data_IF_268837558693
#
_entry.id   IF_268837558693
#
_cell.length_a   1.000
_cell.length_b   1.000
_cell.length_c   1.000
_cell.angle_alpha   90.00
_cell.angle_beta   90.00
_cell.angle_gamma   90.00
#
_symmetry.space_group_name_H-M   'P 1'
#
loop_
_entity.id
_entity.type
_entity.pdbx_description
1 polymer ?
#
# COMPACT_ATOMS: atom_id res chain seq x y z
N UNK A 1 -23.78 5.50 15.00
CA UNK A 1 -22.37 5.24 16.10
C UNK A 1 -21.33 4.86 14.61
N UNK A 2 -19.94 5.41 15.09
CA UNK A 2 -19.06 5.84 14.38
C UNK A 2 -18.15 4.93 15.07
N UNK A 3 -17.01 3.91 13.83
CA UNK A 3 -16.25 2.60 13.97
C UNK A 3 -15.15 3.65 15.33
N UNK A 4 -15.03 4.92 14.70
CA UNK A 4 -14.07 5.59 15.38
C UNK A 4 -13.78 5.74 16.46
N UNK A 5 -15.36 5.99 17.43
CA UNK A 5 -15.56 5.95 18.97
C UNK A 5 -14.84 4.64 19.68
N UNK A 6 -14.39 3.26 18.93
CA UNK A 6 -13.67 2.34 19.22
C UNK A 6 -12.53 1.99 19.10
N UNK A 7 -11.88 3.37 18.60
CA UNK A 7 -10.13 3.19 18.79
C UNK A 7 -9.64 2.80 19.81
N UNK A 8 -8.33 2.22 19.65
CA UNK A 8 -8.00 1.37 20.60
C UNK A 8 -8.64 0.70 21.72
N UNK A 9 -10.15 0.35 21.74
CA UNK A 9 -10.62 -0.76 22.73
C UNK A 9 -10.15 -2.26 22.05
N UNK A 10 -9.93 -3.29 23.08
CA UNK A 10 -10.00 -4.10 22.71
C UNK A 10 -11.33 -4.85 22.42
N UNK A 11 -11.64 -5.18 20.81
CA UNK A 11 -12.20 -6.01 20.24
C UNK A 11 -12.43 -7.42 20.10
N UNK A 12 -12.97 -8.43 19.84
CA UNK A 12 -13.54 -9.58 19.13
C UNK A 12 -14.01 -9.83 17.91
N UNK A 13 -13.22 -10.15 16.80
CA UNK A 13 -13.83 -10.54 15.59
C UNK A 13 -14.98 -12.08 15.75
N UNK A 14 -15.96 -11.55 15.90
CA UNK A 14 -17.16 -12.54 16.15
C UNK A 14 -17.67 -13.04 14.56
N UNK A 15 -17.56 -12.63 14.00
CA UNK A 15 -18.33 -12.91 11.96
C UNK A 15 -17.27 -12.01 11.42
N UNK A 16 -16.88 -12.33 9.71
CA UNK A 16 -16.57 -11.70 8.95
C UNK A 16 -16.91 -12.37 7.54
N UNK A 17 -17.41 -11.06 6.83
CA UNK A 17 -17.66 -11.57 5.11
C UNK A 17 -17.39 -10.50 4.54
N UNK A 18 -17.77 -10.84 3.21
CA UNK A 18 -17.13 -9.68 2.07
C UNK A 18 -17.52 -8.73 2.33
N UNK A 19 -18.53 -8.49 2.93
CA UNK A 19 -18.97 -7.20 2.61
C UNK A 19 -19.53 -6.44 4.47
N UNK A 20 -19.14 -7.36 5.44
CA UNK A 20 -19.26 -6.85 6.25
C UNK A 20 -18.55 -7.53 7.55
N UNK A 21 -18.00 -6.64 8.81
CA UNK A 21 -17.44 -7.29 9.45
C UNK A 21 -18.06 -6.99 11.02
N UNK A 22 -18.23 -7.96 12.09
CA UNK A 22 -19.25 -8.13 13.29
C UNK A 22 -18.29 -8.17 14.34
N UNK A 23 -17.72 -7.44 15.23
CA UNK A 23 -17.06 -6.89 16.41
C UNK A 23 -17.80 -7.32 17.75
N UNK A 24 -17.61 -8.31 18.97
CA UNK A 24 -17.90 -7.77 19.52
C UNK A 24 -16.76 -6.46 20.50
N UNK A 25 -17.58 -6.07 21.84
CA UNK A 25 -16.82 -4.51 22.08
C UNK A 25 -17.72 -4.53 23.20
N UNK A 26 -16.87 -4.78 24.51
CA UNK A 26 -17.51 -4.31 26.05
C UNK A 26 -19.20 -5.55 25.99
N UNK A 27 -18.82 -6.75 25.61
CA UNK A 27 -20.21 -7.93 25.57
C UNK A 27 -21.05 -7.14 25.08
N UNK A 28 -20.81 -6.16 23.97
CA UNK A 28 -22.07 -5.90 22.51
C UNK A 28 -21.61 -6.10 21.57
N UNK A 29 -22.24 -6.42 20.24
CA UNK A 29 -22.23 -6.83 19.03
C UNK A 29 -22.14 -5.67 18.55
N UNK A 30 -21.44 -5.30 17.26
CA UNK A 30 -21.73 -3.92 16.64
C UNK A 30 -21.12 -4.90 14.90
N UNK A 31 -21.97 -4.36 14.03
CA UNK A 31 -21.90 -4.77 12.37
C UNK A 31 -21.31 -3.39 11.81
N UNK A 32 -20.21 -3.64 11.18
CA UNK A 32 -19.61 -2.51 10.37
C UNK A 32 -20.20 -3.08 9.00
N UNK A 33 -20.68 -2.72 7.90
CA UNK A 33 -20.84 -3.07 6.48
C UNK A 33 -19.59 -1.84 5.59
N UNK A 34 -18.89 -2.84 5.12
CA UNK A 34 -17.76 -1.80 3.99
C UNK A 34 -18.30 -1.47 2.58
N UNK A 35 -17.93 0.02 2.29
CA UNK A 35 -18.37 0.51 1.50
C UNK A 35 -17.01 0.40 1.01
N UNK A 36 -17.60 -0.52 -0.56
CA UNK A 36 -16.05 0.16 -1.75
C UNK A 36 -15.19 -0.93 -0.91
N UNK A 37 -14.68 -2.17 -0.27
CA UNK A 37 -14.14 -2.84 -0.04
C UNK A 37 -12.80 -3.00 -0.71
N UNK A 38 -11.15 -2.40 -0.95
CA UNK A 38 -10.16 -2.97 -1.47
C UNK A 38 -9.52 -4.34 -1.22
N UNK A 39 -9.13 -4.49 0.21
CA UNK A 39 -8.06 -5.44 0.34
C UNK A 39 -8.67 -6.17 1.82
N UNK A 40 -8.22 -7.49 2.00
CA UNK A 40 -8.73 -7.89 3.98
C UNK A 40 -8.09 -9.19 3.83
N UNK A 41 -7.61 -9.48 5.23
CA UNK A 41 -6.89 -10.43 5.98
C UNK A 41 -7.47 -10.29 7.42
N UNK A 42 -8.38 -11.25 7.64
CA UNK A 42 -9.39 -11.22 8.60
C UNK A 42 -9.12 -13.09 8.55
N UNK A 43 -8.94 -13.20 10.11
CA UNK A 43 -9.22 -14.70 10.80
C UNK A 43 -10.26 -14.48 11.71
N UNK A 44 -11.00 -15.56 11.84
CA UNK A 44 -12.10 -14.88 12.51
C UNK A 44 -11.92 -15.62 14.45
N UNK A 45 -12.64 -15.21 14.86
CA UNK A 45 -13.06 -15.40 16.61
C UNK A 45 -11.55 -14.84 17.35
N UNK A 46 -10.70 -14.08 16.92
CA UNK A 46 -9.71 -13.64 17.08
C UNK A 46 -10.07 -12.26 18.24
N UNK A 47 -9.48 -11.77 19.25
CA UNK A 47 -9.33 -10.84 19.94
C UNK A 47 -7.88 -9.64 19.59
N UNK A 48 -8.35 -8.48 19.78
CA UNK A 48 -6.97 -8.09 19.77
C UNK A 48 -7.77 -5.98 19.58
N UNK A 49 -6.62 -5.30 19.60
CA UNK A 49 -6.74 -3.84 19.75
C UNK A 49 -7.28 -3.24 18.02
N UNK A 50 -8.17 -2.20 18.19
CA UNK A 50 -8.95 -1.72 17.01
C UNK A 50 -8.50 -0.73 16.88
N UNK A 51 -7.78 -0.28 15.65
CA UNK A 51 -6.68 0.75 15.27
C UNK A 51 -7.85 1.21 13.96
N UNK A 52 -7.75 2.19 13.78
CA UNK A 52 -8.46 3.38 12.19
C UNK A 52 -7.38 4.22 12.21
N UNK A 53 -6.66 3.87 10.65
CA UNK A 53 -5.80 4.67 9.80
C UNK A 53 -6.26 5.33 8.73
N UNK A 54 -6.21 6.71 8.43
CA UNK A 54 -6.10 7.65 7.31
C UNK A 54 -5.27 7.35 6.60
N UNK A 55 -4.37 7.14 7.32
CA UNK A 55 -2.99 7.46 6.79
C UNK A 55 -1.83 6.13 7.29
N UNK A 56 -1.41 5.37 6.45
CA UNK A 56 -0.70 4.06 7.10
C UNK A 56 -0.05 3.48 5.25
N UNK A 57 0.82 2.75 5.45
CA UNK A 57 1.96 2.40 4.62
C UNK A 57 1.41 1.03 3.55
N UNK A 58 0.40 0.69 4.08
CA UNK A 58 -0.49 0.05 3.38
C UNK A 58 -1.09 0.91 2.44
N UNK A 59 -2.13 1.80 2.77
CA UNK A 59 -2.44 2.39 1.92
C UNK A 59 -2.23 3.14 0.74
N UNK A 60 -0.77 3.00 0.79
CA UNK A 60 -0.36 3.69 -0.61
C UNK A 60 -0.62 3.24 -1.78
N UNK A 61 -0.74 2.16 -1.67
CA UNK A 61 -1.26 1.48 -3.25
C UNK A 61 -2.58 1.20 -3.46
N UNK A 62 -3.69 1.82 -2.30
CA UNK A 62 -5.04 2.01 -2.54
C UNK A 62 -5.31 3.20 -2.61
N UNK A 63 -4.47 4.25 -1.89
CA UNK A 63 -5.62 5.78 -2.35
C UNK A 63 -4.48 6.58 -3.45
N UNK A 64 -3.55 5.75 -3.63
CA UNK A 64 -3.23 6.80 -5.08
C UNK A 64 -3.02 6.01 -6.32
N UNK A 65 -3.03 6.42 -7.26
CA UNK A 65 -2.72 5.90 -8.90
C UNK A 65 -1.42 5.90 -8.66
N UNK A 66 -0.97 4.51 -9.63
CA UNK A 66 0.01 4.36 -10.16
C UNK A 66 0.58 4.78 -11.55
N UNK A 67 1.64 5.25 -11.77
CA UNK A 67 2.42 5.93 -12.87
C UNK A 67 3.16 4.87 -13.05
N UNK A 68 3.64 4.55 -14.71
CA UNK A 68 4.51 4.35 -14.97
C UNK A 68 5.77 5.31 -15.29
N UNK A 69 6.90 4.63 -15.26
CA UNK A 69 8.26 5.32 -14.96
C UNK A 69 9.35 4.72 -16.27
N UNK A 70 10.22 5.36 -17.17
CA UNK A 70 11.03 4.82 -17.54
C UNK A 70 12.22 6.20 -17.46
N UNK A 71 13.44 5.09 -17.46
CA UNK A 71 14.48 5.60 -17.66
C UNK A 71 15.00 5.56 -18.78
N UNK A 72 15.52 7.02 -19.08
CA UNK A 72 15.82 7.62 -20.22
C UNK A 72 18.10 7.82 -20.12
N UNK A 73 18.45 7.67 -19.10
CA UNK A 73 19.87 7.35 -18.99
C UNK A 73 20.02 6.51 -17.98
N UNK A 74 21.14 5.76 -18.32
CA UNK A 74 22.21 4.49 -17.41
C UNK A 74 22.80 5.42 -16.35
N UNK A 75 22.68 4.72 -15.04
CA UNK A 75 23.33 5.37 -14.01
C UNK A 75 25.04 4.68 -14.36
N UNK A 76 26.15 5.61 -13.45
CA UNK A 76 27.70 5.20 -13.40
C UNK A 76 28.08 3.75 -12.72
N UNK A 77 27.07 3.73 -11.51
CA UNK A 77 27.47 2.34 -10.11
C UNK A 77 25.86 1.71 -10.55
N UNK A 78 25.49 0.93 -11.42
CA UNK A 78 24.32 -0.11 -11.53
C UNK A 78 23.90 -0.53 -10.00
N UNK A 79 24.84 -1.21 -9.82
CA UNK A 79 24.06 -2.40 -7.84
C UNK A 79 24.34 -1.20 -7.00
N UNK A 80 25.08 -0.05 -6.90
CA UNK A 80 24.43 0.51 -5.98
C UNK A 80 23.32 1.45 -6.47
N UNK A 81 22.64 2.20 -7.72
CA UNK A 81 21.43 2.69 -7.99
C UNK A 81 20.39 1.82 -7.47
N UNK A 82 20.30 0.61 -8.23
CA UNK A 82 19.59 -0.66 -7.42
C UNK A 82 19.33 -0.62 -6.11
N UNK A 83 20.16 -0.66 -4.94
CA UNK A 83 20.38 -0.69 -3.94
C UNK A 83 19.42 0.36 -3.06
N UNK A 84 19.94 1.37 -3.60
CA UNK A 84 19.45 2.81 -3.35
C UNK A 84 17.91 2.92 -3.69
N UNK A 85 16.83 2.36 -4.86
CA UNK A 85 16.02 2.23 -5.37
C UNK A 85 15.33 1.30 -3.93
N UNK A 86 16.07 -0.12 -4.32
CA UNK A 86 14.98 -0.79 -2.58
C UNK A 86 14.98 -0.18 -1.58
N UNK A 87 16.15 0.35 -1.11
CA UNK A 87 16.15 0.94 0.26
C UNK A 87 15.00 2.23 0.53
N UNK A 88 14.86 3.09 -0.66
CA UNK A 88 14.21 3.87 -0.71
C UNK A 88 12.39 3.60 -0.40
N UNK A 89 12.14 2.88 -1.30
CA UNK A 89 11.10 2.15 -1.46
C UNK A 89 10.49 1.05 -0.06
N UNK A 90 11.88 0.78 0.52
CA UNK A 90 11.42 -0.45 1.30
C UNK A 90 11.12 0.40 3.26
N UNK A 91 12.05 1.71 2.81
CA UNK A 91 11.20 3.03 4.17
C UNK A 91 10.19 3.39 4.07
N UNK A 92 9.45 3.20 2.74
CA UNK A 92 8.20 3.96 2.42
C UNK A 92 6.97 2.53 2.72
N UNK A 93 7.62 1.33 2.42
CA UNK A 93 6.45 0.73 2.96
C UNK A 93 6.70 -0.14 4.39
N UNK A 94 7.75 0.04 4.70
CA UNK A 94 7.85 -0.17 6.27
C UNK A 94 7.23 -1.73 6.26
N UNK A 95 7.71 -2.71 6.00
CA UNK A 95 7.59 -3.93 5.75
C UNK A 95 6.06 -4.34 4.94
N UNK A 96 5.57 -3.79 4.90
CA UNK A 96 3.99 -4.29 4.26
C UNK A 96 3.62 -4.56 3.56
N UNK A 97 4.84 -4.45 2.14
CA UNK A 97 4.82 -4.77 1.54
C UNK A 97 6.67 -4.94 0.26
N UNK A 98 6.40 -5.38 -0.50
CA UNK A 98 7.80 -5.63 -1.36
C UNK A 98 8.08 -5.35 -2.11
N UNK A 99 9.28 -3.96 -2.24
CA UNK A 99 9.48 -3.38 -3.51
C UNK A 99 9.84 -4.10 -4.47
N UNK A 100 9.76 -5.36 -5.13
CA UNK A 100 9.93 -6.31 -6.35
C UNK A 100 8.14 -6.61 -6.74
N UNK A 101 7.24 -5.70 -5.93
CA UNK A 101 6.08 -6.01 -6.63
C UNK A 101 5.65 -4.74 -7.11
N UNK A 102 6.24 -3.75 -7.34
CA UNK A 102 6.44 -2.31 -8.04
C UNK A 102 7.36 -2.84 -9.52
N UNK A 103 7.57 -3.64 -9.87
CA UNK A 103 8.81 -4.50 -10.64
C UNK A 103 8.29 -5.55 -11.79
N UNK A 104 7.45 -6.23 -11.03
CA UNK A 104 7.24 -7.77 -11.22
C UNK A 104 5.66 -7.49 -11.75
N UNK A 105 4.82 -7.72 -10.13
CA UNK A 105 3.43 -7.71 -10.80
C UNK A 105 2.82 -6.62 -11.59
N UNK A 106 3.17 -5.29 -11.24
CA UNK A 106 2.51 -4.15 -11.35
C UNK A 106 3.10 -3.50 -13.25
N UNK A 107 3.97 -4.07 -13.42
CA UNK A 107 4.79 -3.11 -14.40
C UNK A 107 4.65 -4.75 -15.82
N UNK A 108 4.19 -5.62 -15.19
CA UNK A 108 4.65 -6.81 -16.40
C UNK A 108 6.14 -7.14 -16.70
N UNK A 109 6.87 -6.81 -15.89
CA UNK A 109 8.48 -6.99 -16.41
C UNK A 109 9.13 -7.59 -15.44
N UNK A 110 10.18 -8.77 -15.99
CA UNK A 110 10.89 -9.50 -14.66
C UNK A 110 12.22 -8.53 -14.11
N UNK A 111 12.76 -9.24 -12.96
CA UNK A 111 13.99 -8.50 -12.51
C UNK A 111 15.10 -8.27 -13.30
N UNK A 112 15.16 -9.46 -14.66
CA UNK A 112 16.11 -9.43 -15.65
C UNK A 112 16.28 -8.15 -16.43
N UNK A 113 14.96 -8.25 -16.85
CA UNK A 113 14.84 -7.11 -17.52
C UNK A 113 14.59 -5.83 -16.91
N UNK A 114 14.15 -5.77 -15.78
CA UNK A 114 14.36 -4.46 -14.78
C UNK A 114 16.02 -4.22 -15.20
N UNK A 115 16.76 -4.54 -14.49
CA UNK A 115 18.48 -4.74 -14.60
C UNK A 115 18.74 -4.46 -16.07
N UNK A 116 18.37 -5.05 -17.08
CA UNK A 116 18.71 -4.84 -18.52
C UNK A 116 18.30 -3.09 -18.57
N UNK A 117 17.14 -2.56 -18.72
CA UNK A 117 16.90 -1.71 -18.79
C UNK A 117 17.79 -0.51 -17.92
N UNK A 118 17.95 -1.06 -16.62
CA UNK A 118 19.16 0.00 -15.97
C UNK A 118 20.60 0.27 -16.58
N UNK A 119 20.82 -0.82 -17.18
CA UNK A 119 22.20 -1.53 -17.80
C UNK A 119 22.16 0.04 -19.29
N UNK A 120 21.07 -0.37 -20.22
CA UNK A 120 20.64 -0.02 -21.13
C UNK A 120 20.94 1.60 -20.92
N UNK A 121 20.43 2.03 -19.81
CA UNK A 121 19.66 3.10 -19.54
C UNK A 121 18.27 3.77 -20.57
N UNK A 122 17.34 3.09 -20.76
CA UNK A 122 16.34 2.85 -21.64
C UNK A 122 15.22 1.58 -21.19
N UNK A 123 14.02 2.10 -21.14
CA UNK A 123 12.48 1.33 -20.64
C UNK A 123 12.21 1.55 -19.46
N UNK A 124 11.12 1.03 -19.43
CA UNK A 124 10.25 1.06 -17.89
C UNK A 124 11.51 0.76 -16.83
N UNK A 125 11.36 1.09 -15.50
CA UNK A 125 12.17 1.31 -14.99
C UNK A 125 11.01 0.62 -13.65
N UNK A 126 9.76 1.55 -13.65
CA UNK A 126 8.62 0.63 -12.39
C UNK A 126 7.58 0.96 -12.73
N UNK A 127 6.78 0.81 -12.25
CA UNK A 127 5.03 1.43 -11.72
C UNK A 127 4.60 1.34 -10.57
N UNK A 128 4.32 2.74 -9.87
CA UNK A 128 4.12 2.51 -8.44
C UNK A 128 3.81 4.04 -8.11
N UNK A 129 2.78 4.30 -6.72
CA UNK A 129 2.09 5.25 -6.51
C UNK A 129 3.04 6.08 -6.60
N UNK A 130 2.43 7.84 -6.80
CA UNK A 130 3.31 8.86 -6.80
C UNK A 130 4.40 9.10 -6.00
N UNK A 131 3.45 8.73 -4.86
CA UNK A 131 4.41 9.15 -3.52
C UNK A 131 5.78 8.25 -3.35
N UNK A 132 5.66 6.85 -3.65
CA UNK A 132 6.41 6.18 -3.73
C UNK A 132 8.03 7.26 -5.09
N UNK A 133 7.05 7.19 -6.10
CA UNK A 133 8.01 8.10 -7.18
C UNK A 133 8.29 9.32 -6.65
N UNK A 134 8.25 10.34 -5.83
CA UNK A 134 8.70 11.32 -5.30
C UNK A 134 10.12 10.76 -4.60
N UNK A 135 9.79 9.96 -4.14
CA UNK A 135 11.11 9.46 -3.34
C UNK A 135 12.23 8.58 -4.62
N UNK A 136 12.25 7.86 -5.63
CA UNK A 136 12.54 7.85 -6.50
C UNK A 136 13.21 8.78 -7.64
N UNK A 137 12.68 9.55 -7.58
CA UNK A 137 13.13 11.30 -7.78
C UNK A 137 14.38 11.45 -7.51
N UNK A 138 14.51 11.48 -5.86
CA UNK A 138 15.46 11.90 -5.54
C UNK A 138 16.98 10.65 -5.65
N UNK A 139 16.61 9.67 -5.53
CA UNK A 139 17.37 8.54 -5.58
C UNK A 139 18.07 8.59 -7.31
N UNK A 140 16.86 8.92 -8.28
CA UNK A 140 17.71 9.18 -10.03
C UNK A 140 18.22 10.41 -10.00
N UNK A 141 18.13 11.13 -9.04
CA UNK A 141 18.85 12.39 -8.70
C UNK A 141 20.10 12.85 -8.06
N UNK A 142 20.38 11.81 -7.44
CA UNK A 142 21.60 11.44 -6.73
C UNK A 142 22.64 10.83 -7.60
N UNK A 143 22.05 9.86 -8.40
CA UNK A 143 22.97 9.44 -9.64
C UNK A 143 22.84 9.82 -10.83
N UNK A 144 22.48 11.21 -11.10
CA UNK A 144 22.61 11.32 -12.09
C UNK A 144 21.75 11.04 -13.66
N UNK A 145 21.03 9.85 -12.98
CA UNK A 145 19.67 9.39 -13.70
C UNK A 145 18.48 10.10 -14.27
N UNK A 146 18.26 10.22 -15.38
CA UNK A 146 17.10 10.71 -15.96
C UNK A 146 15.92 9.69 -16.21
N UNK A 147 14.78 10.42 -15.60
CA UNK A 147 13.87 9.94 -15.87
C UNK A 147 12.16 10.34 -16.30
N UNK A 148 11.39 9.71 -16.72
CA UNK A 148 10.15 10.21 -16.98
C UNK A 148 8.92 9.06 -16.32
N UNK A 149 7.48 10.46 -16.29
CA UNK A 149 6.61 10.07 -15.42
C UNK A 149 5.26 9.68 -16.48
N UNK A 150 5.04 8.61 -16.13
CA UNK A 150 2.83 8.62 -17.13
C UNK A 150 1.99 8.17 -16.63
N UNK A 151 0.95 8.96 -16.61
CA UNK A 151 0.05 8.63 -15.66
C UNK A 151 -0.62 9.91 -14.85
N UNK A 152 -1.85 10.09 -14.66
CA UNK A 152 -2.27 10.85 -13.57
C UNK A 152 -2.12 10.42 -11.93
N UNK A 153 -1.51 11.89 -11.31
CA UNK A 153 -2.05 11.72 -9.77
C UNK A 153 -3.28 12.14 -9.45
N UNK A 154 -3.85 11.01 -8.48
CA UNK A 154 -5.18 10.86 -8.29
C UNK A 154 -5.11 10.23 -7.04
N UNK A 155 -5.65 10.94 -5.90
CA UNK A 155 -5.64 10.39 -4.50
C UNK A 155 -7.31 10.09 -4.10
N UNK A 156 -7.45 8.84 -3.81
CA UNK A 156 -8.68 8.21 -3.47
C UNK A 156 -9.19 7.80 -1.57
N UNK A 157 -9.72 8.36 -1.09
CA UNK A 157 -9.62 8.56 0.92
C UNK A 157 -10.30 6.86 1.29
N UNK A 158 -9.31 5.90 0.96
CA UNK A 158 -9.80 5.02 1.72
C UNK A 158 -8.62 4.48 3.18
N UNK A 159 -9.92 3.88 4.02
CA UNK A 159 -9.45 3.84 5.48
C UNK A 159 -8.95 2.05 5.87
N UNK A 160 -8.38 2.20 6.75
CA UNK A 160 -7.32 0.95 7.26
C UNK A 160 -8.03 0.65 8.70
N UNK A 161 -9.17 -0.48 8.76
CA UNK A 161 -9.47 -0.88 9.34
C UNK A 161 -8.21 -2.34 10.38
N UNK A 162 -7.45 -1.83 11.57
CA UNK A 162 -6.92 -3.09 11.65
C UNK A 162 -7.13 -3.46 13.25
N UNK A 163 -7.09 -4.69 13.00
CA UNK A 163 -7.15 -5.34 14.95
C UNK A 163 -5.57 -6.45 14.41
N UNK A 164 -5.09 -5.94 15.61
CA UNK A 164 -3.59 -6.51 15.44
C UNK A 164 -2.70 -6.53 14.25
N UNK A 165 -2.24 -7.76 13.80
CA UNK A 165 -1.84 -7.69 12.63
C UNK A 165 -3.02 -8.00 11.47
N UNK A 166 -4.21 -7.85 11.47
CA UNK A 166 -5.11 -8.24 10.86
C UNK A 166 -5.58 -6.85 10.67
N UNK A 167 -6.05 -7.01 9.02
CA UNK A 167 -6.92 -5.45 8.63
C UNK A 167 -8.02 -5.91 7.16
N UNK A 168 -8.99 -4.81 7.50
CA UNK A 168 -9.94 -4.41 6.17
C UNK A 168 -9.26 -3.14 5.63
N UNK A 169 -8.85 -2.96 4.02
CA UNK A 169 -9.29 -1.40 3.51
C UNK A 169 -10.70 -1.45 2.57
N UNK A 170 -11.29 0.03 2.89
CA UNK A 170 -12.16 0.07 2.36
C UNK A 170 -12.41 1.56 2.69
N UNK A 171 -13.08 2.21 1.63
CA UNK A 171 -13.88 3.91 1.88
C UNK A 171 -14.27 3.77 2.69
N UNK A 172 -15.19 3.53 3.89
CA UNK A 172 -15.63 3.78 4.73
C UNK A 172 -16.16 2.40 4.99
N UNK A 173 -16.23 3.00 6.78
CA UNK A 173 -16.88 1.18 7.98
C UNK A 173 -18.39 1.77 8.29
N UNK A 174 -19.21 1.65 7.46
CA UNK A 174 -20.92 1.81 8.21
C UNK A 174 -21.22 1.17 8.86
N UNK A 175 -21.10 1.54 10.34
CA UNK A 175 -22.45 1.25 11.41
C UNK A 175 -23.76 0.65 10.96
N UNK A 176 -24.83 -0.76 11.16
CA UNK A 176 -25.67 -0.89 11.17
C UNK A 176 -26.20 -1.84 12.24
N UNK A 177 -27.32 -0.99 12.77
CA UNK A 177 -27.97 -1.73 13.85
C UNK A 177 -28.19 -3.39 13.33
N UNK A 178 -27.78 -4.42 14.34
CA UNK A 178 -28.15 -5.58 14.50
C UNK A 178 -29.52 -6.09 15.22
#
# INVERSE_FOLDING_TARGET
MLIEQFHNKTVKIEDFQTTYIILSIENKTFRFDFKNKKESFVKKKEIGVLALYKQHPLLINHNETYCETYINSSPEKIDLFVDDIQKSIEESLKGWRHWKDYIKIKTGINEQVFLQNIQKGSGKLLNAPFSILEKLEKVCSKHHVLIRHFGDKIIKPHQLLMINNQFVIAEDFIFRNT
#
